data_IF_393514853401
#
_entry.id   IF_393514853401
#
_cell.length_a   1.000
_cell.length_b   1.000
_cell.length_c   1.000
_cell.angle_alpha   90.00
_cell.angle_beta   90.00
_cell.angle_gamma   90.00
#
_symmetry.space_group_name_H-M   'P 1'
#
loop_
_entity.id
_entity.type
_entity.pdbx_description
1 polymer ?
#
# COMPACT_ATOMS: atom_id res chain seq x y z
N UNK A 1 22.46 6.81 -9.34
CA UNK A 1 21.19 7.72 -9.16
C UNK A 1 20.14 7.63 -9.15
N UNK A 2 19.61 6.67 -8.25
CA UNK A 2 18.29 6.17 -8.34
C UNK A 2 16.51 7.24 -8.03
N UNK A 3 17.01 8.75 -8.64
CA UNK A 3 16.43 9.86 -8.17
C UNK A 3 14.96 9.80 -9.54
N UNK A 4 14.71 8.77 -10.90
CA UNK A 4 13.85 8.54 -11.66
C UNK A 4 12.81 8.58 -11.18
N UNK A 5 11.82 8.77 -11.73
CA UNK A 5 10.25 8.62 -11.75
C UNK A 5 9.90 7.20 -12.56
N UNK A 6 9.44 5.99 -11.91
CA UNK A 6 9.60 4.73 -12.68
C UNK A 6 8.12 4.52 -12.74
N UNK A 7 7.58 3.75 -14.05
CA UNK A 7 6.45 3.50 -14.30
C UNK A 7 5.83 2.06 -13.80
N UNK A 8 5.16 2.28 -12.77
CA UNK A 8 5.03 0.82 -12.44
C UNK A 8 3.83 0.25 -13.07
N UNK A 9 3.89 -1.42 -12.67
CA UNK A 9 2.57 -1.70 -13.26
C UNK A 9 1.78 -2.57 -11.82
N UNK A 10 0.92 -2.96 -11.29
CA UNK A 10 0.23 -3.58 -10.96
C UNK A 10 0.33 -4.98 -11.18
N UNK A 11 0.69 -5.66 -10.63
CA UNK A 11 0.61 -7.13 -11.36
C UNK A 11 -1.16 -8.05 -11.09
N UNK A 12 -1.87 -7.48 -10.52
CA UNK A 12 -3.25 -7.95 -10.49
C UNK A 12 -4.44 -6.97 -10.87
N UNK A 13 -4.08 -5.87 -11.39
CA UNK A 13 -5.05 -4.80 -11.86
C UNK A 13 -4.47 -4.23 -13.23
N UNK A 14 -3.35 -4.76 -13.68
CA UNK A 14 -2.49 -3.94 -14.87
C UNK A 14 -2.41 -2.09 -14.82
N UNK A 15 -3.03 -1.48 -13.67
CA UNK A 15 -3.43 -0.24 -13.78
C UNK A 15 -1.55 0.28 -13.86
N UNK A 16 -0.91 1.19 -14.68
CA UNK A 16 0.58 2.02 -14.80
C UNK A 16 -0.04 3.21 -13.95
N UNK A 17 1.22 3.54 -13.59
CA UNK A 17 1.01 4.32 -12.28
C UNK A 17 2.73 4.92 -12.26
N UNK A 18 3.24 6.22 -12.37
CA UNK A 18 4.45 6.77 -12.33
C UNK A 18 4.63 7.19 -10.89
N UNK A 19 5.34 6.41 -10.31
CA UNK A 19 5.96 7.10 -8.44
C UNK A 19 7.12 7.11 -8.43
N UNK A 20 7.89 7.54 -7.48
CA UNK A 20 9.25 7.89 -7.25
C UNK A 20 9.43 6.99 -5.81
N UNK A 21 9.13 5.66 -5.60
CA UNK A 21 9.51 5.36 -4.62
C UNK A 21 10.62 4.89 -3.87
N UNK A 22 11.99 4.84 -4.11
CA UNK A 22 13.09 5.60 -3.65
C UNK A 22 13.36 7.22 -3.38
N UNK A 23 13.11 7.72 -3.19
CA UNK A 23 12.93 9.33 -2.81
C UNK A 23 13.30 9.00 -1.30
N UNK A 24 14.00 9.70 -0.38
CA UNK A 24 14.29 9.75 1.39
C UNK A 24 12.87 9.87 1.64
N UNK A 25 11.95 10.66 1.16
CA UNK A 25 10.31 11.42 1.49
C UNK A 25 9.58 10.22 1.19
N UNK A 26 9.75 9.40 0.70
CA UNK A 26 8.99 8.39 0.19
C UNK A 26 9.29 6.80 1.17
N UNK A 27 10.60 6.69 1.66
CA UNK A 27 11.19 5.48 2.53
C UNK A 27 10.32 5.66 3.47
N UNK A 28 9.98 6.48 4.38
CA UNK A 28 9.40 6.43 5.93
C UNK A 28 7.76 5.74 5.54
N UNK A 29 7.25 6.11 4.43
CA UNK A 29 6.00 5.47 4.46
C UNK A 29 5.41 4.00 3.79
N UNK A 30 4.74 3.21 4.25
CA UNK A 30 3.76 2.23 4.05
C UNK A 30 3.81 1.63 2.26
N UNK A 31 4.26 0.81 1.77
CA UNK A 31 4.43 0.45 0.70
C UNK A 31 3.29 -0.76 -0.39
N UNK A 32 2.58 -1.11 -1.06
CA UNK A 32 2.06 -2.27 -1.20
C UNK A 32 3.36 -2.97 -1.68
N UNK A 33 3.74 -3.86 -1.10
CA UNK A 33 4.59 -5.18 -1.65
C UNK A 33 4.55 -5.37 -2.92
N UNK A 34 3.52 -5.32 -4.14
CA UNK A 34 2.97 -5.82 -4.97
C UNK A 34 3.17 -4.80 -6.30
N UNK A 35 3.32 -3.47 -5.71
CA UNK A 35 2.87 -2.29 -6.41
C UNK A 35 3.33 -1.15 -6.27
N UNK A 36 3.85 -1.00 -4.98
CA UNK A 36 4.53 -0.27 -4.72
C UNK A 36 4.14 1.00 -4.32
N UNK A 37 2.84 1.02 -4.39
CA UNK A 37 2.22 2.14 -3.70
C UNK A 37 1.75 2.79 -2.45
N UNK A 38 1.68 4.06 -2.53
CA UNK A 38 1.54 4.52 -0.89
C UNK A 38 0.33 4.92 -0.61
N UNK A 39 -0.62 5.24 -1.87
CA UNK A 39 -2.34 5.39 -1.29
C UNK A 39 -2.86 4.21 -0.82
N UNK A 40 -2.69 3.84 0.29
CA UNK A 40 -3.39 2.70 1.01
C UNK A 40 -4.86 2.72 1.68
N UNK A 41 -5.83 1.97 1.96
CA UNK A 41 -6.40 1.64 2.67
C UNK A 41 -6.10 1.50 3.89
N UNK A 42 -7.17 1.48 4.75
CA UNK A 42 -7.39 0.77 6.08
C UNK A 42 -7.91 -0.93 6.27
N UNK A 43 -7.65 -1.60 6.31
CA UNK A 43 -8.52 -2.63 6.77
C UNK A 43 -9.17 -3.20 8.34
N UNK A 44 -10.44 -3.35 8.48
CA UNK A 44 -10.02 -4.46 10.08
C UNK A 44 -10.60 -5.78 10.23
N UNK A 45 -9.97 -6.30 11.05
CA UNK A 45 -10.02 -7.20 11.56
C UNK A 45 -10.92 -8.00 12.00
N UNK A 46 -12.38 -7.19 12.14
CA UNK A 46 -13.62 -7.92 12.26
C UNK A 46 -13.82 -8.16 10.54
N UNK A 47 -13.64 -7.81 9.77
CA UNK A 47 -13.57 -7.95 8.27
C UNK A 47 -13.06 -9.01 7.58
N UNK A 48 -11.42 -9.36 8.39
CA UNK A 48 -10.46 -9.94 7.34
C UNK A 48 -9.98 -11.02 8.59
N UNK A 49 -9.46 -12.19 8.53
CA UNK A 49 -8.54 -13.26 8.88
C UNK A 49 -7.54 -12.41 8.92
N UNK A 50 -6.46 -12.16 9.46
CA UNK A 50 -5.03 -12.14 8.97
C UNK A 50 -4.59 -13.43 9.84
N UNK A 51 -3.39 -13.74 9.20
CA UNK A 51 -2.59 -14.54 9.93
C UNK A 51 -2.08 -14.38 10.88
N UNK A 52 -1.23 -15.06 11.67
CA UNK A 52 -0.44 -15.57 12.81
C UNK A 52 0.24 -14.37 12.86
N UNK A 53 1.24 -13.89 12.16
CA UNK A 53 2.51 -12.96 12.11
C UNK A 53 1.86 -11.46 11.48
N UNK A 54 0.69 -11.29 11.36
CA UNK A 54 -0.19 -10.30 10.65
C UNK A 54 -0.52 -9.60 12.38
N UNK A 55 -1.32 -10.75 12.74
CA UNK A 55 -1.95 -10.54 14.51
C UNK A 55 -0.89 -10.17 15.45
N UNK A 56 0.50 -10.84 15.40
CA UNK A 56 1.43 -10.35 16.29
C UNK A 56 1.99 -8.93 15.52
N UNK A 57 2.13 -8.82 14.98
CA UNK A 57 2.92 -7.37 14.02
C UNK A 57 1.72 -6.05 14.72
N UNK A 58 0.42 -6.34 14.48
CA UNK A 58 -0.69 -5.53 14.73
C UNK A 58 -0.25 -5.21 16.13
N UNK A 59 0.07 -6.53 17.29
CA UNK A 59 0.26 -6.44 18.62
C UNK A 59 1.42 -5.54 18.97
N UNK A 60 2.30 -5.38 18.47
CA UNK A 60 3.46 -5.10 18.18
C UNK A 60 3.21 -3.33 17.91
N UNK A 61 1.49 -3.06 17.26
CA UNK A 61 1.59 -1.47 17.06
C UNK A 61 1.83 -0.94 15.58
N UNK A 62 2.12 -2.19 15.04
CA UNK A 62 2.26 -2.09 13.11
C UNK A 62 0.13 -1.44 12.67
N UNK A 63 0.35 -1.23 11.77
CA UNK A 63 -0.69 -0.68 11.06
C UNK A 63 -1.73 -1.98 10.14
N UNK A 64 -3.15 -1.87 9.96
CA UNK A 64 -3.26 -2.95 8.92
C UNK A 64 -3.70 -1.94 7.39
N UNK A 65 -2.68 -2.73 6.31
CA UNK A 65 -3.04 -1.83 5.48
C UNK A 65 -3.56 -2.41 3.85
N UNK A 66 -4.46 -1.90 3.28
CA UNK A 66 -4.99 -2.11 2.30
C UNK A 66 -4.74 -1.94 1.10
N UNK A 67 -4.05 -2.18 -0.26
CA UNK A 67 -4.04 -1.66 -1.42
C UNK A 67 -5.21 -2.04 -1.93
N UNK A 68 -5.92 -0.90 -2.64
CA UNK A 68 -7.28 -1.58 -3.17
C UNK A 68 -7.06 -1.76 -4.21
N UNK A 69 -6.20 -1.61 -5.38
CA UNK A 69 -6.11 -1.90 -6.77
C UNK A 69 -5.52 -3.31 -7.07
N UNK A 70 -4.35 -3.50 -6.21
CA UNK A 70 -3.81 -4.79 -6.20
C UNK A 70 -4.91 -5.68 -4.75
N UNK A 71 -5.68 -5.77 -4.35
CA UNK A 71 -6.49 -6.28 -3.36
C UNK A 71 -5.79 -7.18 -2.11
N UNK A 72 -5.02 -6.59 -1.82
CA UNK A 72 -3.82 -7.42 -1.00
C UNK A 72 -3.99 -6.30 0.37
N UNK A 73 -3.98 -7.65 1.39
CA UNK A 73 -4.38 -6.84 3.38
C UNK A 73 -2.80 -6.74 3.23
N UNK A 74 -2.15 -6.17 3.62
CA UNK A 74 -0.91 -6.22 4.18
C UNK A 74 -0.59 -5.34 5.83
N UNK A 75 0.73 -5.81 6.84
CA UNK A 75 0.85 -4.89 7.88
C UNK A 75 2.28 -3.94 7.95
N UNK A 76 2.24 -3.08 8.31
CA UNK A 76 3.50 -2.41 8.45
C UNK A 76 3.24 -1.18 9.34
N UNK A 77 4.42 -0.96 10.33
CA UNK A 77 5.10 -0.10 10.93
C UNK A 77 5.12 1.11 10.58
N UNK A 78 5.16 1.29 9.60
CA UNK A 78 5.22 2.56 8.95
C UNK A 78 3.89 3.27 8.92
N UNK A 79 3.41 4.38 8.47
CA UNK A 79 2.49 5.03 8.38
C UNK A 79 1.81 4.98 6.93
N UNK A 80 0.42 5.43 6.34
CA UNK A 80 0.64 5.55 4.65
C UNK A 80 0.87 7.16 4.55
N UNK A 81 0.67 7.23 3.51
CA UNK A 81 1.19 8.38 2.93
C UNK A 81 -0.31 9.54 2.39
N UNK A 82 -1.21 8.60 1.74
CA UNK A 82 -2.00 9.12 1.11
C UNK A 82 -3.19 7.92 1.47
N UNK A 83 -4.72 8.70 1.94
CA UNK A 83 -5.73 7.57 1.53
C UNK A 83 -6.07 7.42 0.16
N UNK A 84 -6.23 6.44 -0.37
CA UNK A 84 -6.63 5.90 -1.44
C UNK A 84 -8.07 6.48 -1.73
N UNK A 85 -7.91 7.18 -2.65
CA UNK A 85 -9.19 7.62 -3.63
C UNK A 85 -9.61 6.95 -5.00
N UNK A 86 -11.02 6.34 -5.41
CA UNK A 86 -11.15 5.41 -6.11
C UNK A 86 -11.32 6.84 -7.33
N UNK A 87 -10.63 6.91 -8.40
CA UNK A 87 -11.26 7.61 -9.08
C UNK A 87 -11.90 7.36 -10.16
N UNK A 88 -13.63 9.08 -9.92
CA UNK A 88 -14.48 8.91 -10.70
C UNK A 88 -14.13 8.14 -11.64
N UNK A 89 -15.47 6.90 -11.98
CA UNK A 89 -15.13 6.65 -13.46
C UNK A 89 -16.00 7.55 -14.16
N UNK A 90 -15.67 8.21 -14.84
CA UNK A 90 -16.10 9.14 -16.37
C UNK A 90 -16.30 8.59 -17.18
N UNK A 91 -17.98 8.40 -17.15
CA UNK A 91 -18.80 8.06 -18.33
C UNK A 91 -19.29 8.40 -19.33
#
# INVERSE_FOLDING_TARGET
MLTGAYCFRCSNCSARFVHRPLGARNAAWAKCPRCLRMDLSMWELRLYRPSTWMRLKLWFGANPWRCDPCRINFVSFRPRKERYVRPAVEE
#
